data_IF_817235637527
#
_entry.id   IF_817235637527
#
_cell.length_a   1.000
_cell.length_b   1.000
_cell.length_c   1.000
_cell.angle_alpha   90.00
_cell.angle_beta   90.00
_cell.angle_gamma   90.00
#
_symmetry.space_group_name_H-M   'P 1'
#
loop_
_entity.id
_entity.type
_entity.pdbx_description
1 polymer ?
#
# COMPACT_ATOMS: atom_id res chain seq x y z
N UNK A 1 3.92 -11.70 -58.81
CA UNK A 1 2.82 -10.76 -57.48
C UNK A 1 3.32 -11.46 -56.17
N UNK A 2 4.76 -11.10 -55.44
CA UNK A 2 4.58 -12.02 -54.27
C UNK A 2 4.44 -10.59 -53.48
N UNK A 3 3.27 -10.93 -52.22
CA UNK A 3 2.80 -10.35 -51.04
C UNK A 3 3.95 -10.24 -50.10
N UNK A 4 4.84 -9.13 -49.41
CA UNK A 4 5.44 -9.39 -48.75
C UNK A 4 4.43 -8.92 -47.38
N UNK A 5 4.65 -9.83 -46.94
CA UNK A 5 4.07 -9.90 -45.15
C UNK A 5 4.97 -9.37 -44.55
N UNK A 6 5.23 -7.89 -44.21
CA UNK A 6 5.95 -7.35 -43.19
C UNK A 6 5.42 -8.50 -42.00
N UNK A 7 6.61 -9.16 -41.15
CA UNK A 7 6.45 -8.80 -39.51
C UNK A 7 6.66 -7.69 -38.59
N UNK A 8 5.93 -7.37 -38.39
CA UNK A 8 6.26 -6.26 -37.35
C UNK A 8 6.95 -6.92 -36.16
N UNK A 9 7.87 -6.88 -35.68
CA UNK A 9 9.00 -7.35 -35.12
C UNK A 9 8.19 -6.09 -33.80
N UNK A 10 7.35 -6.79 -32.66
CA UNK A 10 7.01 -6.27 -31.51
C UNK A 10 8.93 -5.61 -30.86
N UNK A 11 8.82 -4.30 -31.02
CA UNK A 11 10.02 -3.88 -30.14
C UNK A 11 9.44 -4.21 -28.61
N UNK A 12 9.91 -5.01 -28.06
CA UNK A 12 10.18 -5.18 -26.43
C UNK A 12 10.99 -4.60 -25.92
N UNK A 13 10.21 -3.02 -25.46
CA UNK A 13 11.41 -2.55 -25.05
C UNK A 13 11.87 -2.64 -23.64
N UNK A 14 13.40 -3.04 -23.66
CA UNK A 14 14.11 -3.38 -22.55
C UNK A 14 13.92 -2.05 -21.40
N UNK A 15 12.62 -1.84 -20.87
CA UNK A 15 12.14 -1.25 -19.95
C UNK A 15 12.45 -1.75 -17.98
N UNK A 16 13.80 -1.37 -17.66
CA UNK A 16 13.92 -1.50 -16.40
C UNK A 16 13.07 -1.93 -15.78
N UNK A 17 12.94 -3.13 -14.88
CA UNK A 17 11.95 -3.67 -13.90
C UNK A 17 11.86 -2.51 -13.04
N UNK A 18 10.59 -2.15 -12.41
CA UNK A 18 10.35 -1.16 -11.23
C UNK A 18 9.94 -1.75 -10.62
N UNK A 19 9.87 -2.19 -9.20
CA UNK A 19 10.22 -2.98 -8.24
C UNK A 19 9.14 -2.06 -7.44
N UNK A 20 7.98 -3.03 -6.73
CA UNK A 20 7.25 -1.81 -6.07
C UNK A 20 6.93 -2.65 -4.77
N UNK A 21 7.36 -2.07 -3.70
CA UNK A 21 7.18 -2.70 -2.38
C UNK A 21 5.54 -2.34 -1.97
N UNK A 22 4.80 -3.20 -1.37
CA UNK A 22 3.20 -2.86 -0.83
C UNK A 22 3.69 -3.61 0.87
N UNK A 23 3.63 -2.60 1.73
CA UNK A 23 3.53 -2.91 3.11
C UNK A 23 2.19 -2.57 3.82
N UNK A 24 1.90 -3.52 4.77
CA UNK A 24 0.73 -3.89 5.38
C UNK A 24 -0.35 -3.94 3.98
N UNK A 25 -0.64 -5.33 3.57
CA UNK A 25 -1.01 -5.29 1.96
C UNK A 25 -2.27 -5.48 2.27
N UNK A 26 -2.97 -5.62 3.63
CA UNK A 26 -4.19 -6.00 4.01
C UNK A 26 -4.97 -6.42 2.64
N UNK A 27 -6.07 -6.67 1.98
CA UNK A 27 -6.89 -7.09 1.35
C UNK A 27 -6.14 -7.00 -0.50
N UNK A 28 -5.00 -6.24 -0.67
CA UNK A 28 -4.71 -6.01 -1.95
C UNK A 28 -5.16 -4.59 -2.54
N UNK A 29 -5.81 -3.89 -2.14
CA UNK A 29 -6.53 -2.79 -3.08
C UNK A 29 -5.30 -2.42 -3.99
N UNK A 30 -3.69 -1.84 -3.36
CA UNK A 30 -3.23 -0.74 -3.78
C UNK A 30 -2.18 -1.87 -5.34
N UNK A 31 -2.20 -3.80 -4.96
CA UNK A 31 -1.79 -4.33 -6.00
C UNK A 31 -2.39 -3.86 -6.80
N UNK A 32 -3.68 -4.07 -7.15
CA UNK A 32 -4.48 -3.78 -8.11
C UNK A 32 -4.15 -2.76 -8.89
N UNK A 33 -4.01 -1.32 -8.06
CA UNK A 33 -4.18 0.00 -8.74
C UNK A 33 -2.67 0.10 -9.26
N UNK A 34 -1.21 -0.08 -8.47
CA UNK A 34 -0.07 -0.22 -9.11
C UNK A 34 -0.02 -1.12 -10.26
N UNK A 35 -0.94 -2.13 -10.19
CA UNK A 35 -0.68 -2.88 -11.58
C UNK A 35 -1.45 -2.33 -12.77
N UNK A 36 -2.49 -1.56 -12.50
CA UNK A 36 -3.28 -0.54 -13.49
C UNK A 36 -2.38 0.52 -14.06
N UNK A 37 -1.74 1.05 -13.06
CA UNK A 37 -1.39 2.40 -12.91
C UNK A 37 0.43 1.66 -14.07
N UNK A 38 0.53 0.92 -13.93
CA UNK A 38 1.86 0.07 -14.66
C UNK A 38 1.71 0.01 -15.75
N UNK A 39 0.20 -0.63 -16.14
CA UNK A 39 -0.14 -0.78 -17.71
C UNK A 39 -0.55 0.61 -18.35
N UNK A 40 -1.33 1.86 -17.69
CA UNK A 40 -1.41 2.74 -18.32
C UNK A 40 0.17 3.45 -18.27
N UNK A 41 1.27 3.46 -18.19
CA UNK A 41 2.52 4.35 -17.94
C UNK A 41 3.28 2.94 -18.83
N UNK A 42 2.44 2.26 -19.65
CA UNK A 42 3.66 1.08 -20.19
C UNK A 42 4.82 0.46 -19.43
N UNK A 43 4.82 0.45 -18.27
CA UNK A 43 6.08 0.07 -17.24
C UNK A 43 5.82 -1.26 -17.06
N UNK A 44 7.18 -1.85 -16.76
CA UNK A 44 7.13 -3.13 -15.71
C UNK A 44 7.61 -2.99 -14.60
N UNK A 45 6.15 -3.72 -14.39
CA UNK A 45 6.63 -3.39 -12.72
C UNK A 45 6.33 -4.54 -12.42
N UNK A 46 7.35 -4.74 -11.04
CA UNK A 46 6.84 -5.92 -10.34
C UNK A 46 6.62 -5.23 -8.52
N UNK A 47 5.56 -6.32 -8.32
CA UNK A 47 5.05 -5.92 -6.88
C UNK A 47 5.54 -7.30 -6.07
N UNK A 48 6.15 -6.81 -4.31
CA UNK A 48 6.34 -7.49 -3.25
C UNK A 48 5.30 -6.29 -2.23
N UNK A 49 4.77 -7.61 -2.03
CA UNK A 49 3.73 -7.37 -0.77
C UNK A 49 3.89 -8.20 0.34
N UNK A 50 3.20 -7.39 1.52
CA UNK A 50 4.09 -7.92 2.58
C UNK A 50 3.17 -7.69 3.69
N UNK A 51 2.05 -8.65 4.83
CA UNK A 51 1.52 -8.58 5.70
C UNK A 51 2.20 -9.38 6.79
N UNK A 52 1.67 -9.27 8.11
CA UNK A 52 1.64 -10.04 9.14
C UNK A 52 0.85 -10.43 9.69
N UNK A 53 -0.46 -10.29 9.05
CA UNK A 53 -2.00 -10.78 9.46
C UNK A 53 -1.94 -12.04 8.47
N UNK A 54 -1.91 -13.10 8.98
CA UNK A 54 -2.34 -14.64 8.21
C UNK A 54 -3.23 -14.93 7.21
N UNK A 55 -4.70 -14.37 7.86
CA UNK A 55 -5.61 -14.06 7.40
C UNK A 55 -5.65 -12.46 5.64
N UNK A 56 -5.09 -11.97 5.63
CA UNK A 56 -4.40 -11.32 4.85
C UNK A 56 -3.67 -11.90 3.98
N UNK A 57 -2.82 -12.38 4.62
CA UNK A 57 -1.66 -13.21 3.33
C UNK A 57 -3.02 -14.60 2.90
N UNK A 58 -3.69 -15.10 3.20
CA UNK A 58 -4.58 -15.99 2.82
C UNK A 58 -5.15 -15.74 1.45
N UNK A 59 -5.88 -14.15 1.61
CA UNK A 59 -6.42 -13.36 0.77
C UNK A 59 -5.85 -13.13 -0.40
N UNK A 60 -4.25 -12.71 0.02
CA UNK A 60 -3.40 -12.35 -0.74
C UNK A 60 -3.16 -13.59 -2.06
N UNK A 61 -2.78 -14.20 -1.05
CA UNK A 61 -2.47 -15.45 -2.26
C UNK A 61 -3.61 -16.12 -2.73
N UNK A 62 -4.89 -16.13 -2.72
CA UNK A 62 -6.05 -16.35 -3.42
C UNK A 62 -6.37 -15.75 -5.05
N UNK A 63 -6.03 -14.40 -4.26
CA UNK A 63 -6.44 -13.06 -5.13
C UNK A 63 -5.20 -13.36 -6.24
N UNK A 64 -4.02 -13.88 -5.85
CA UNK A 64 -2.97 -13.98 -6.56
C UNK A 64 -3.14 -14.65 -8.04
N UNK A 65 -3.91 -16.40 -7.33
CA UNK A 65 -4.14 -17.01 -8.13
C UNK A 65 -4.83 -16.77 -9.03
N UNK A 66 -6.37 -16.38 -8.59
CA UNK A 66 -7.35 -15.89 -9.49
C UNK A 66 -7.22 -14.85 -10.66
N UNK A 67 -6.56 -14.12 -10.03
CA UNK A 67 -6.02 -13.24 -11.34
C UNK A 67 -4.92 -13.33 -12.13
N UNK A 68 -4.12 -14.49 -11.99
CA UNK A 68 -2.71 -15.00 -12.65
C UNK A 68 -1.58 -13.91 -12.14
N UNK A 69 -1.50 -13.51 -11.28
CA UNK A 69 -0.58 -12.11 -10.81
C UNK A 69 0.94 -12.90 -10.79
N UNK A 70 0.78 -14.37 -10.56
CA UNK A 70 2.41 -15.00 -10.06
C UNK A 70 3.48 -14.33 -10.13
N UNK A 71 3.40 -13.99 -11.48
CA UNK A 71 4.65 -13.86 -12.47
C UNK A 71 5.13 -12.19 -11.68
N UNK A 72 4.12 -11.39 -11.72
CA UNK A 72 4.43 -9.76 -10.97
C UNK A 72 4.27 -9.54 -9.73
N UNK A 73 3.71 -10.33 -8.75
CA UNK A 73 3.25 -10.65 -7.68
C UNK A 73 3.95 -11.59 -6.66
N UNK A 74 4.69 -11.07 -6.01
CA UNK A 74 5.48 -11.68 -4.92
C UNK A 74 4.75 -11.45 -3.30
N UNK A 75 4.02 -12.55 -2.60
CA UNK A 75 3.88 -12.46 -1.28
C UNK A 75 5.05 -13.03 -0.08
N UNK A 76 5.24 -11.94 0.88
CA UNK A 76 5.91 -12.14 2.02
C UNK A 76 4.81 -12.33 3.31
N UNK A 77 5.12 -13.26 4.38
CA UNK A 77 4.47 -12.81 5.68
C UNK A 77 5.38 -12.62 6.42
N UNK A 78 5.09 -12.07 7.11
CA UNK A 78 5.79 -11.16 8.27
C UNK A 78 5.65 -9.72 8.29
N UNK A 79 6.37 -9.50 10.00
CA UNK A 79 5.98 -8.41 10.52
C UNK A 79 7.49 -7.09 9.53
N UNK A 80 7.08 -6.32 8.93
CA UNK A 80 8.09 -5.00 8.23
C UNK A 80 9.00 -4.86 9.01
N UNK A 81 8.49 -4.11 10.82
CA UNK A 81 9.87 -4.50 11.26
C UNK A 81 10.67 -5.01 11.54
N UNK A 82 10.67 -6.18 11.24
CA UNK A 82 11.44 -7.30 11.71
C UNK A 82 12.07 -8.40 10.51
N UNK A 83 11.33 -8.39 9.20
CA UNK A 83 11.91 -9.44 7.92
C UNK A 83 13.12 -8.46 8.07
N UNK A 84 14.11 -9.77 7.36
CA UNK A 84 15.48 -9.29 6.99
C UNK A 84 15.35 -10.15 5.35
N UNK A 85 15.02 -9.40 4.58
CA UNK A 85 15.39 -9.62 2.93
C UNK A 85 16.33 -8.75 2.21
N UNK A 86 18.13 -9.29 3.13
CA UNK A 86 19.26 -8.57 2.50
C UNK A 86 19.36 -7.93 1.09
N UNK A 87 17.99 -8.53 0.15
CA UNK A 87 18.30 -8.87 -1.33
C UNK A 87 17.58 -7.47 -1.95
N UNK A 88 16.46 -7.67 -0.91
CA UNK A 88 14.85 -6.66 -1.20
C UNK A 88 15.42 -5.10 -1.29
N UNK A 89 15.39 -4.52 -3.03
CA UNK A 89 15.42 -2.89 -3.14
C UNK A 89 14.42 -2.68 -3.89
N UNK A 90 13.51 -1.53 -3.60
CA UNK A 90 12.33 -1.12 -4.19
C UNK A 90 12.61 0.16 -4.83
N UNK A 91 11.78 0.64 -5.98
CA UNK A 91 11.93 2.05 -6.75
C UNK A 91 10.98 2.36 -5.52
N UNK A 92 9.52 2.05 -5.11
CA UNK A 92 8.61 2.53 -4.69
C UNK A 92 8.07 1.53 -3.49
N UNK A 93 7.56 2.62 -2.34
CA UNK A 93 7.49 2.04 -0.87
C UNK A 93 5.94 2.46 -0.94
N UNK A 94 4.59 1.38 -0.80
CA UNK A 94 3.50 2.20 -0.83
C UNK A 94 3.17 1.69 0.89
N UNK A 95 2.47 2.19 1.41
CA UNK A 95 1.78 1.91 2.67
C UNK A 95 0.75 2.89 3.08
N UNK A 96 -0.25 1.96 3.34
CA UNK A 96 -1.42 3.03 4.08
C UNK A 96 -1.66 2.28 5.32
N UNK A 97 -1.33 3.20 5.88
CA UNK A 97 -0.93 2.58 7.91
C UNK A 97 -1.48 4.24 8.51
N UNK A 98 -2.05 5.20 7.63
CA UNK A 98 -2.48 6.10 8.45
C UNK A 98 -3.97 5.92 9.30
N UNK A 99 -4.10 6.35 10.67
CA UNK A 99 -5.53 6.48 11.04
C UNK A 99 -6.19 7.41 11.19
N UNK A 100 -7.46 7.83 11.84
CA UNK A 100 -8.19 8.98 11.91
C UNK A 100 -7.49 10.15 12.50
N UNK A 101 -6.39 10.71 12.66
CA UNK A 101 -5.62 11.23 12.96
C UNK A 101 -4.34 11.40 12.47
N UNK A 102 -3.74 11.16 11.16
CA UNK A 102 -2.41 11.19 10.24
C UNK A 102 -1.95 9.84 11.14
N UNK A 103 -0.49 9.87 11.60
CA UNK A 103 0.29 9.11 12.16
C UNK A 103 -0.22 8.60 13.53
N UNK A 104 -1.69 8.77 14.11
CA UNK A 104 -1.82 7.97 15.30
C UNK A 104 -2.35 6.38 15.38
N UNK A 105 -1.16 5.71 14.33
CA UNK A 105 -1.74 4.30 14.08
C UNK A 105 -0.38 3.72 14.16
N UNK A 106 0.65 4.19 14.67
CA UNK A 106 2.12 3.83 14.38
C UNK A 106 2.52 3.60 13.70
N UNK A 107 2.47 4.34 12.27
CA UNK A 107 2.68 4.65 10.87
C UNK A 107 4.37 4.97 11.08
N UNK A 108 4.97 5.99 11.14
CA UNK A 108 6.49 6.18 11.66
C UNK A 108 7.09 5.10 12.46
N UNK A 109 6.88 3.98 13.41
CA UNK A 109 7.17 3.16 13.92
C UNK A 109 7.29 1.73 13.13
N UNK A 110 6.25 1.88 12.42
CA UNK A 110 6.33 0.80 11.24
C UNK A 110 7.48 1.09 10.16
N UNK A 111 7.43 2.13 9.26
CA UNK A 111 7.92 2.42 8.48
C UNK A 111 9.37 2.81 8.38
N UNK A 112 9.45 3.82 9.71
CA UNK A 112 11.30 3.91 9.75
C UNK A 112 12.23 3.09 9.50
N UNK A 113 11.76 1.65 9.97
CA UNK A 113 13.04 0.71 9.54
C UNK A 113 12.73 -0.02 8.26
N UNK A 114 11.82 0.06 7.72
CA UNK A 114 11.95 0.12 5.88
C UNK A 114 12.30 0.82 5.38
N UNK A 115 13.05 2.08 5.76
CA UNK A 115 13.89 2.97 4.54
C UNK A 115 15.15 2.15 3.90
N UNK A 116 15.29 1.18 4.43
CA UNK A 116 16.71 0.15 4.24
C UNK A 116 16.81 -0.63 3.47
N UNK A 117 15.11 -0.98 2.60
CA UNK A 117 14.22 -1.30 1.27
C UNK A 117 14.48 -0.91 0.08
N UNK A 118 14.08 0.80 0.29
CA UNK A 118 14.10 1.85 -0.72
C UNK A 118 15.75 1.73 -1.40
N UNK A 119 15.69 1.71 -2.52
CA UNK A 119 16.64 2.20 -3.86
C UNK A 119 17.12 3.74 -3.20
N UNK A 120 18.71 4.26 -3.30
CA UNK A 120 18.77 5.58 -3.58
C UNK A 120 17.97 6.23 -4.33
N UNK A 121 17.15 7.27 -3.97
CA UNK A 121 16.25 8.10 -5.04
C UNK A 121 14.72 7.38 -5.04
N UNK A 122 14.24 6.00 -4.11
CA UNK A 122 13.18 5.65 -4.10
C UNK A 122 12.34 6.54 -3.04
N UNK A 123 10.99 6.27 -3.65
CA UNK A 123 9.92 7.05 -3.10
C UNK A 123 9.40 6.24 -2.21
N UNK A 124 8.27 7.40 -1.00
CA UNK A 124 7.31 6.66 -0.27
C UNK A 124 5.81 6.95 -0.90
N UNK A 125 4.93 5.81 -0.62
CA UNK A 125 3.54 6.52 -1.62
C UNK A 125 2.85 6.11 -0.25
N UNK A 126 1.69 6.98 1.00
CA UNK A 126 2.45 8.62 0.05
C UNK A 126 3.20 9.26 0.43
N UNK A 127 3.62 10.16 0.04
CA UNK A 127 5.06 11.16 0.19
C UNK A 127 4.59 12.04 1.80
N UNK A 128 3.65 12.40 1.81
CA UNK A 128 3.36 12.95 2.80
C UNK A 128 1.87 13.15 3.04
N UNK A 129 1.58 13.33 4.29
CA UNK A 129 -0.48 13.64 4.77
C UNK A 129 -0.33 14.93 5.25
N UNK A 130 -1.26 15.79 5.38
CA UNK A 130 -1.69 17.14 6.27
C UNK A 130 -2.77 16.44 6.81
N UNK A 131 -2.94 17.03 8.35
CA UNK A 131 -4.50 17.05 9.28
C UNK A 131 -4.59 18.16 9.39
N UNK A 132 -6.07 18.22 9.04
CA UNK A 132 -6.65 19.63 9.56
C UNK A 132 -7.89 19.85 10.71
N UNK A 133 -7.51 20.71 11.23
CA UNK A 133 -8.00 20.91 12.93
C UNK A 133 -9.17 21.66 12.17
N UNK A 134 -10.33 21.75 12.87
CA UNK A 134 -11.09 23.61 12.88
C UNK A 134 -11.75 23.10 13.75
N UNK A 135 -11.80 24.02 14.69
CA UNK A 135 -12.97 24.69 15.82
C UNK A 135 -14.38 24.99 15.33
N UNK A 136 -15.12 23.98 16.27
CA UNK A 136 -16.41 23.89 15.81
C UNK A 136 -17.15 23.89 16.65
N UNK A 137 -19.03 24.83 16.50
CA UNK A 137 -19.58 24.78 17.94
C UNK A 137 -20.95 23.99 17.32
N UNK A 138 -20.89 22.37 17.85
CA UNK A 138 -22.38 22.15 17.62
C UNK A 138 -22.84 21.45 18.92
N UNK A 139 -24.16 21.90 19.38
CA UNK A 139 -24.94 21.41 20.48
C UNK A 139 -25.44 19.62 20.25
N UNK A 140 -25.24 19.70 18.95
CA UNK A 140 -25.26 17.78 18.71
C UNK A 140 -24.25 16.77 19.15
N UNK A 141 -22.42 17.51 18.84
CA UNK A 141 -21.85 16.88 19.15
C UNK A 141 -21.26 16.90 20.67
N UNK A 142 -21.90 18.34 21.26
CA UNK A 142 -21.65 18.46 22.82
C UNK A 142 -22.44 17.24 23.30
N UNK A 143 -23.86 17.08 23.13
CA UNK A 143 -24.54 16.06 23.82
C UNK A 143 -24.13 14.51 23.71
N UNK A 144 -23.58 14.04 23.05
CA UNK A 144 -22.86 13.06 22.32
C UNK A 144 -21.63 12.70 23.05
N UNK A 145 -21.10 13.48 23.41
CA UNK A 145 -19.79 13.40 24.38
C UNK A 145 -19.80 13.20 25.34
N UNK A 146 -21.39 14.26 26.17
CA UNK A 146 -21.07 14.09 27.54
C UNK A 146 -22.40 13.32 28.34
N UNK A 147 -22.87 12.31 27.39
CA UNK A 147 -23.22 10.81 27.06
C UNK A 147 -22.57 10.39 27.70
N UNK A 148 -21.55 10.39 26.64
CA UNK A 148 -20.56 8.96 26.73
C UNK A 148 -19.52 9.00 28.34
N UNK A 149 -19.41 10.28 28.42
CA UNK A 149 -18.43 10.93 29.73
C UNK A 149 -19.06 10.24 31.13
N UNK A 150 -20.48 10.86 31.28
CA UNK A 150 -21.10 10.24 32.51
C UNK A 150 -21.51 9.11 32.90
N UNK A 151 -21.09 7.80 30.79
CA UNK A 151 -21.90 6.92 31.67
C UNK A 151 -20.17 6.35 32.08
N UNK A 152 -19.13 7.19 31.95
CA UNK A 152 -17.55 6.49 32.51
C UNK A 152 -16.86 5.72 31.20
N UNK A 153 -17.21 5.92 30.38
CA UNK A 153 -17.01 5.41 29.10
C UNK A 153 -15.62 6.29 28.64
N UNK A 154 -14.50 6.15 28.85
CA UNK A 154 -13.49 7.05 28.25
C UNK A 154 -13.07 6.20 27.24
N UNK A 155 -13.65 6.16 26.10
CA UNK A 155 -13.83 6.04 24.57
C UNK A 155 -13.75 7.21 23.11
N UNK A 156 -12.71 7.37 22.94
CA UNK A 156 -12.79 7.82 21.58
C UNK A 156 -14.33 7.49 21.14
N UNK A 157 -14.76 9.16 20.92
CA UNK A 157 -15.97 9.23 19.61
C UNK A 157 -15.34 9.25 18.59
N UNK A 158 -15.30 7.97 17.94
CA UNK A 158 -15.43 7.75 16.47
C UNK A 158 -16.47 8.40 16.06
N UNK A 159 -16.73 9.56 15.56
CA UNK A 159 -17.87 9.75 14.38
C UNK A 159 -18.17 9.10 12.95
N UNK A 160 -18.40 7.91 12.44
CA UNK A 160 -18.12 7.98 10.93
C UNK A 160 -18.69 8.70 10.39
N UNK A 161 -18.31 8.89 9.39
CA UNK A 161 -18.97 9.52 7.87
C UNK A 161 -19.90 8.72 7.41
#
# INVERSE_FOLDING_TARGET
MKDDEEEKKDETSNSEEIVVLYFGAGRGPLIRRALSAAKKAKANVKVIALDKNPNAIVTLRNMIIDENLQDRVSLISGDMRHISVDAMKGDILMSELLGSFGDNELSPECLNPTEKYLKPGGIYLPWSYTNHVLPISSQFLWTEVTVYAHQGISGRVCLSQ
#
